data_IF_520312343451
#
_entry.id   IF_520312343451
#
_cell.length_a   1.000
_cell.length_b   1.000
_cell.length_c   1.000
_cell.angle_alpha   90.00
_cell.angle_beta   90.00
_cell.angle_gamma   90.00
#
_symmetry.space_group_name_H-M   'P 1'
#
loop_
_entity.id
_entity.type
_entity.pdbx_description
1 polymer ?
#
# COMPACT_ATOMS: atom_id res chain seq x y z
N UNK A 1 1.52 -4.70 10.38
CA UNK A 1 0.88 -3.67 10.70
C UNK A 1 0.72 -2.69 9.43
N UNK A 2 1.42 -2.26 8.38
CA UNK A 2 1.53 -1.31 7.45
C UNK A 2 0.69 -1.52 6.86
N UNK A 3 0.55 -2.42 5.89
CA UNK A 3 -1.22 -2.43 4.52
C UNK A 3 -2.46 -2.12 5.87
N UNK A 4 -2.53 -2.11 6.91
CA UNK A 4 -3.88 -1.83 7.91
C UNK A 4 -3.74 -0.49 8.19
N UNK A 5 -2.31 0.12 8.31
CA UNK A 5 -2.39 1.30 8.61
C UNK A 5 -2.33 2.58 7.21
N UNK A 6 -2.48 2.13 6.20
CA UNK A 6 -2.24 2.32 4.45
C UNK A 6 -4.26 2.41 4.33
N UNK A 7 -4.55 1.47 4.65
CA UNK A 7 -6.31 1.25 4.55
C UNK A 7 -6.79 2.30 5.39
N UNK A 8 -6.46 2.85 6.65
CA UNK A 8 -7.01 3.26 7.44
C UNK A 8 -6.35 5.01 7.24
N UNK A 9 -5.28 5.09 6.90
CA UNK A 9 -4.88 6.57 6.23
C UNK A 9 -5.97 7.17 4.68
N UNK A 10 -6.39 5.78 4.12
CA UNK A 10 -7.09 6.10 2.80
C UNK A 10 -8.52 6.27 3.57
N UNK A 11 -9.00 5.65 3.95
CA UNK A 11 -10.41 6.05 4.78
C UNK A 11 -10.84 7.34 5.56
N UNK A 12 -9.69 8.06 5.87
CA UNK A 12 -9.46 9.08 6.45
C UNK A 12 -8.89 10.46 5.83
N UNK A 13 -8.86 10.06 4.34
CA UNK A 13 -8.65 11.07 3.13
C UNK A 13 -7.09 11.56 3.50
N UNK A 14 -6.06 11.07 3.91
CA UNK A 14 -4.64 11.21 4.33
C UNK A 14 -3.76 10.27 3.18
N UNK A 15 -4.07 10.59 2.25
CA UNK A 15 -3.51 10.25 1.03
C UNK A 15 -1.96 10.53 1.15
N UNK A 16 -0.99 11.57 1.59
CA UNK A 16 0.25 10.93 1.65
C UNK A 16 0.69 10.18 2.82
N UNK A 17 0.26 10.01 3.97
CA UNK A 17 0.46 8.86 4.87
C UNK A 17 0.02 7.61 4.44
N UNK A 18 -0.94 7.51 3.78
CA UNK A 18 -1.37 6.26 3.03
C UNK A 18 -0.25 5.48 2.01
N UNK A 19 0.32 6.41 1.22
CA UNK A 19 1.28 6.18 0.26
C UNK A 19 2.36 6.10 0.68
N UNK A 20 2.92 6.51 2.12
CA UNK A 20 4.02 5.52 2.77
C UNK A 20 3.81 4.63 3.53
N UNK A 21 2.96 4.07 3.89
CA UNK A 21 2.84 3.13 4.56
C UNK A 21 2.63 1.89 3.85
N UNK A 22 1.99 2.04 2.66
CA UNK A 22 2.16 0.92 1.27
C UNK A 22 3.52 1.12 1.02
N UNK A 23 4.08 1.78 0.76
CA UNK A 23 5.30 1.95 0.03
C UNK A 23 6.36 1.15 1.13
N UNK A 24 6.06 0.80 2.36
CA UNK A 24 7.21 0.41 3.69
C UNK A 24 6.47 -0.59 3.58
N UNK A 25 5.40 -0.80 3.61
CA UNK A 25 4.81 -2.48 3.43
C UNK A 25 5.27 -3.59 2.29
N UNK A 26 5.01 -2.44 1.13
CA UNK A 26 6.05 -3.28 -0.83
C UNK A 26 7.41 -3.61 -0.23
N UNK A 27 8.15 -2.31 -0.01
CA UNK A 27 10.01 -2.49 0.24
C UNK A 27 10.01 -3.40 1.55
N UNK A 28 9.53 -3.91 2.75
CA UNK A 28 9.58 -5.27 3.51
C UNK A 28 9.18 -6.27 3.08
N UNK A 29 8.05 -5.97 1.83
CA UNK A 29 7.56 -7.78 1.20
C UNK A 29 8.49 -7.70 -0.10
N UNK A 30 9.18 -7.18 -0.35
CA UNK A 30 9.42 -7.24 -2.48
C UNK A 30 10.24 -8.73 -2.23
N UNK A 31 10.69 -9.89 -1.55
CA UNK A 31 11.54 -11.24 -1.33
C UNK A 31 10.63 -11.63 -0.55
N UNK A 32 9.27 -11.34 -0.33
CA UNK A 32 8.38 -12.36 0.15
C UNK A 32 7.92 -13.97 -0.51
N UNK A 33 7.50 -14.94 0.38
CA UNK A 33 7.67 -15.93 0.16
C UNK A 33 6.12 -15.88 -1.31
N UNK A 34 6.38 -16.93 -2.25
CA UNK A 34 5.37 -16.97 -3.31
C UNK A 34 4.11 -16.45 -2.91
N UNK A 35 3.35 -17.50 -2.22
CA UNK A 35 2.35 -17.86 -1.93
C UNK A 35 1.77 -16.48 -1.15
N UNK A 36 2.23 -15.33 -0.91
CA UNK A 36 1.92 -14.09 -0.60
C UNK A 36 2.06 -12.82 -1.20
N UNK A 37 2.25 -13.23 -2.52
CA UNK A 37 2.12 -12.43 -3.76
C UNK A 37 0.84 -11.56 -4.04
N UNK A 38 -0.32 -12.32 -4.11
CA UNK A 38 -1.91 -12.10 -4.15
C UNK A 38 -1.93 -10.96 -3.11
N UNK A 39 -1.45 -11.02 -2.15
CA UNK A 39 -1.56 -9.85 -1.09
C UNK A 39 -0.63 -8.59 -1.19
N UNK A 40 0.53 -8.66 -1.96
CA UNK A 40 1.98 -7.68 -2.67
C UNK A 40 1.29 -7.02 -3.33
N UNK A 41 0.43 -8.06 -4.45
CA UNK A 41 0.28 -7.50 -5.93
C UNK A 41 -1.27 -6.63 -5.51
N UNK A 42 -1.80 -7.07 -5.07
CA UNK A 42 -3.16 -5.90 -3.92
C UNK A 42 -2.68 -5.04 -3.62
N UNK A 43 -1.44 -4.57 -2.54
CA UNK A 43 -1.17 -3.34 -2.19
C UNK A 43 -0.15 -2.63 -3.28
N UNK A 44 0.59 -3.21 -4.13
CA UNK A 44 1.00 -2.50 -5.40
C UNK A 44 -0.25 -1.96 -6.56
N UNK A 45 -1.22 -2.01 -6.40
CA UNK A 45 -2.93 -2.23 -7.44
C UNK A 45 -3.20 -0.21 -6.65
N UNK A 46 -3.08 -0.43 -4.95
CA UNK A 46 -3.67 0.17 -4.32
C UNK A 46 -2.93 1.39 -4.02
N UNK A 47 -1.40 0.89 -4.47
CA UNK A 47 -0.63 2.62 -4.22
C UNK A 47 -0.55 2.86 -5.86
N UNK A 48 -0.59 2.31 -6.59
CA UNK A 48 -0.85 3.24 -7.51
C UNK A 48 -2.17 3.37 -7.79
N UNK A 49 -3.24 3.30 -8.16
CA UNK A 49 -4.44 3.83 -7.59
C UNK A 49 -4.31 5.35 -6.68
N UNK A 50 -3.53 5.53 -5.54
CA UNK A 50 -3.55 6.50 -4.99
C UNK A 50 -2.38 7.27 -5.44
N UNK A 51 -1.45 7.69 -6.28
CA UNK A 51 -0.97 7.66 -6.85
C UNK A 51 -1.35 8.55 -8.73
N UNK A 52 -2.17 8.08 -8.90
CA UNK A 52 -2.80 8.40 -10.21
C UNK A 52 -3.97 9.04 -9.88
N UNK A 53 -4.32 9.30 -8.92
CA UNK A 53 -5.74 10.41 -8.74
C UNK A 53 -5.19 12.12 -9.05
N UNK A 54 -5.82 12.49 -9.34
CA UNK A 54 -5.21 14.11 -9.42
C UNK A 54 -5.63 14.42 -8.65
N UNK A 55 -5.04 15.80 -8.21
CA UNK A 55 -5.69 16.44 -7.16
C UNK A 55 -6.56 17.71 -6.94
#
# INVERSE_FOLDING_TARGET
>A
MHRLLANIHQQLDRRPDAIKEYSRYLGLWDACDPALQPEVDGAKAELASLIAEPR
#
